data_IF_543056586726
#
_entry.id   IF_543056586726
#
_cell.length_a   1.000
_cell.length_b   1.000
_cell.length_c   1.000
_cell.angle_alpha   90.00
_cell.angle_beta   90.00
_cell.angle_gamma   90.00
#
_symmetry.space_group_name_H-M   'P 1'
#
loop_
_entity.id
_entity.type
_entity.pdbx_description
1 polymer ?
#
# COMPACT_ATOMS: atom_id res chain seq x y z
N UNK A 1 -15.54 1.23 29.31
CA UNK A 1 -15.64 -0.21 29.31
C UNK A 1 -14.79 -1.59 29.19
N UNK A 2 -15.30 -2.42 30.08
CA UNK A 2 -13.86 -3.61 30.59
C UNK A 2 -12.44 -3.77 29.34
N UNK A 3 -11.21 -4.36 29.93
CA UNK A 3 -10.19 -4.83 29.05
C UNK A 3 -10.71 -6.09 28.52
N UNK A 4 -10.79 -6.00 26.98
CA UNK A 4 -10.84 -7.52 26.61
C UNK A 4 -9.69 -8.13 26.80
N UNK A 5 -10.10 -9.56 26.74
CA UNK A 5 -9.27 -10.56 27.10
C UNK A 5 -8.84 -11.41 25.76
N UNK A 6 -7.61 -12.27 26.00
CA UNK A 6 -7.07 -12.81 24.84
C UNK A 6 -8.05 -14.19 24.22
N UNK A 7 -8.98 -14.47 25.07
CA UNK A 7 -9.92 -15.61 24.78
C UNK A 7 -11.16 -15.08 23.65
N UNK A 8 -11.51 -13.99 24.26
CA UNK A 8 -12.08 -12.66 23.54
C UNK A 8 -11.69 -12.54 22.13
N UNK A 9 -10.83 -12.58 22.06
CA UNK A 9 -10.16 -11.44 20.71
C UNK A 9 -9.63 -13.06 20.07
N UNK A 10 -9.06 -13.93 20.24
CA UNK A 10 -9.14 -15.38 19.86
C UNK A 10 -10.27 -15.43 18.84
N UNK A 11 -11.69 -15.21 19.81
CA UNK A 11 -13.18 -15.77 19.24
C UNK A 11 -13.43 -14.57 18.47
N UNK A 12 -13.35 -13.58 18.38
CA UNK A 12 -13.39 -12.47 17.32
C UNK A 12 -12.62 -12.72 16.03
N UNK A 13 -11.22 -12.74 16.03
CA UNK A 13 -11.09 -13.40 15.25
C UNK A 13 -11.04 -14.45 14.47
N UNK A 14 -11.59 -15.47 15.20
CA UNK A 14 -12.51 -16.71 14.60
C UNK A 14 -13.41 -16.81 13.76
N UNK A 15 -14.44 -15.36 14.28
CA UNK A 15 -15.71 -15.33 13.86
C UNK A 15 -14.92 -14.38 13.09
N UNK A 16 -14.51 -13.56 12.67
CA UNK A 16 -14.10 -13.03 11.52
C UNK A 16 -13.66 -13.41 10.35
N UNK A 17 -13.16 -14.78 10.37
CA UNK A 17 -12.73 -15.74 8.99
C UNK A 17 -11.54 -16.13 9.51
N UNK A 18 -11.03 -16.06 10.79
CA UNK A 18 -9.55 -16.62 10.40
C UNK A 18 -9.20 -17.73 11.11
N UNK A 19 -8.28 -18.82 10.11
CA UNK A 19 -8.61 -20.05 10.36
C UNK A 19 -7.37 -20.78 11.00
N UNK A 20 -7.12 -22.21 11.30
CA UNK A 20 -6.04 -22.61 12.10
C UNK A 20 -5.42 -22.84 10.56
N UNK A 21 -3.58 -22.62 10.84
CA UNK A 21 -2.73 -22.86 9.27
C UNK A 21 -2.82 -21.57 8.77
N UNK A 22 -3.55 -20.61 8.82
CA UNK A 22 -3.25 -19.63 8.12
C UNK A 22 -1.96 -18.71 8.00
N UNK A 23 -2.13 -18.24 6.38
CA UNK A 23 -0.50 -17.31 6.61
C UNK A 23 -1.29 -16.36 6.78
N UNK A 24 -0.75 -15.03 7.40
CA UNK A 24 -1.66 -13.61 7.77
C UNK A 24 -0.37 -12.70 7.44
N UNK A 25 -1.18 -11.93 6.71
CA UNK A 25 -0.02 -10.42 6.55
C UNK A 25 -1.13 -9.11 7.03
N UNK A 26 -0.54 -8.94 8.58
CA UNK A 26 -1.71 -7.96 9.21
C UNK A 26 -0.57 -6.57 9.21
N UNK A 27 -1.88 -5.80 9.47
CA UNK A 27 -1.48 -4.37 9.55
C UNK A 27 -2.58 -3.89 10.85
N UNK A 28 -2.22 -2.91 11.89
CA UNK A 28 -2.69 -2.94 12.96
C UNK A 28 -2.68 -1.91 13.83
N UNK A 29 -3.99 -1.44 14.64
CA UNK A 29 -3.65 -0.57 15.89
C UNK A 29 -4.42 -0.54 17.11
N UNK A 30 -3.24 -0.83 17.84
CA UNK A 30 -3.69 -1.08 19.56
C UNK A 30 -4.78 -0.44 19.82
N UNK A 31 -4.50 1.15 19.83
CA UNK A 31 -5.43 2.34 20.32
C UNK A 31 -6.88 1.78 19.98
N UNK A 32 -7.12 1.40 18.77
CA UNK A 32 -8.55 1.03 17.89
C UNK A 32 -9.22 -0.03 18.47
N UNK A 33 -8.32 -0.95 19.13
CA UNK A 33 -8.79 -2.22 19.95
C UNK A 33 -9.80 -1.93 21.13
N UNK A 34 -9.53 -0.50 21.76
CA UNK A 34 -10.00 -0.12 23.11
C UNK A 34 -8.63 -0.44 23.97
N UNK A 35 -8.99 -0.71 25.34
CA UNK A 35 -8.73 -1.34 26.38
C UNK A 35 -8.63 -3.11 26.20
N UNK A 36 -7.53 -3.27 26.39
CA UNK A 36 -6.79 -5.17 26.37
C UNK A 36 -6.04 -5.70 27.21
N UNK A 37 -6.32 -6.30 27.90
CA UNK A 37 -6.01 -6.57 28.94
C UNK A 37 -4.39 -7.40 28.81
N UNK A 38 -3.05 -6.75 29.30
CA UNK A 38 -2.04 -7.27 29.21
C UNK A 38 -1.47 -6.50 27.61
N UNK A 39 -2.46 -5.85 27.15
CA UNK A 39 -2.31 -5.16 26.12
C UNK A 39 -1.30 -5.73 24.49
N UNK A 40 -0.62 -5.33 24.09
CA UNK A 40 -0.10 -5.59 22.53
C UNK A 40 -0.06 -7.21 22.80
N UNK A 41 0.95 -7.92 23.68
CA UNK A 41 1.29 -9.34 23.75
C UNK A 41 0.16 -9.84 24.00
N UNK A 42 -1.29 -10.20 24.61
CA UNK A 42 -2.44 -10.29 24.37
C UNK A 42 -2.95 -10.30 23.43
N UNK A 43 -3.10 -9.29 22.79
CA UNK A 43 -3.60 -9.50 20.86
C UNK A 43 -2.32 -10.74 20.11
N UNK A 44 -0.72 -10.39 20.16
CA UNK A 44 -0.23 -11.03 19.66
C UNK A 44 -0.43 -13.00 20.26
N UNK A 45 -0.92 -13.37 21.37
CA UNK A 45 -0.99 -14.61 21.56
C UNK A 45 -2.28 -15.11 21.61
N UNK A 46 -3.64 -13.96 21.38
CA UNK A 46 -5.12 -14.14 21.02
C UNK A 46 -5.04 -14.76 19.32
N UNK A 47 -4.36 -13.88 18.49
CA UNK A 47 -3.86 -14.09 17.13
C UNK A 47 -3.10 -15.72 17.13
N UNK A 48 -2.46 -16.05 17.53
CA UNK A 48 -1.47 -17.61 18.10
C UNK A 48 -2.58 -18.59 18.18
N UNK A 49 -3.57 -17.89 19.57
CA UNK A 49 -4.29 -19.12 19.35
C UNK A 49 -5.47 -19.34 18.46
N UNK A 50 -5.84 -18.26 17.51
CA UNK A 50 -6.79 -17.99 16.58
C UNK A 50 -6.13 -19.26 15.11
N UNK A 51 -4.96 -18.69 14.96
CA UNK A 51 -3.99 -19.86 13.62
C UNK A 51 -3.41 -20.91 13.87
N UNK A 52 -2.80 -21.23 15.44
CA UNK A 52 -2.69 -22.15 16.10
C UNK A 52 -1.42 -22.62 15.10
N UNK A 53 -0.44 -23.39 15.98
CA UNK A 53 0.94 -23.78 15.85
C UNK A 53 1.51 -24.05 14.47
N UNK A 54 0.47 -24.14 13.70
CA UNK A 54 0.84 -24.80 12.15
C UNK A 54 0.58 -23.47 11.24
N UNK A 55 -0.13 -21.95 11.77
CA UNK A 55 -0.21 -20.49 11.61
C UNK A 55 0.71 -19.65 11.14
N UNK A 56 1.19 -18.41 10.25
CA UNK A 56 2.69 -17.77 10.20
C UNK A 56 1.75 -16.71 10.39
N UNK A 57 1.71 -15.38 11.43
CA UNK A 57 2.01 -13.98 11.02
C UNK A 57 2.89 -13.64 10.90
N UNK A 58 2.75 -12.73 9.82
CA UNK A 58 3.45 -11.54 8.69
C UNK A 58 3.24 -10.44 9.09
N UNK A 59 4.07 -9.71 9.89
CA UNK A 59 4.04 -7.68 10.45
C UNK A 59 4.74 -7.08 9.73
N UNK A 60 4.80 -5.77 9.30
CA UNK A 60 5.46 -4.58 8.49
C UNK A 60 6.32 -3.80 9.74
N UNK A 61 7.82 -4.15 9.49
CA UNK A 61 8.93 -2.96 10.36
C UNK A 61 9.62 -2.00 9.33
N UNK A 62 8.84 -1.10 8.46
CA UNK A 62 9.30 -0.18 7.93
C UNK A 62 9.54 0.77 8.72
N UNK A 63 10.69 1.73 8.04
CA UNK A 63 11.58 2.51 8.51
C UNK A 63 10.39 4.29 8.27
N UNK A 64 10.86 5.27 8.73
CA UNK A 64 10.03 6.44 8.77
C UNK A 64 10.82 7.39 7.98
N UNK A 65 12.02 7.42 7.39
CA UNK A 65 12.29 8.58 6.91
C UNK A 65 13.13 8.22 5.88
N UNK A 66 12.03 8.08 4.29
CA UNK A 66 11.97 8.04 3.58
C UNK A 66 12.71 9.14 2.34
N UNK A 67 12.59 10.47 3.27
CA UNK A 67 12.47 11.51 2.49
C UNK A 67 13.26 12.53 2.71
N UNK A 68 14.13 12.57 4.20
CA UNK A 68 14.98 13.67 4.59
C UNK A 68 16.38 13.09 4.95
N UNK A 69 16.66 12.07 4.98
CA UNK A 69 18.41 11.61 5.31
C UNK A 69 18.99 10.49 5.23
N UNK A 70 18.87 10.16 4.09
CA UNK A 70 19.65 9.05 3.34
C UNK A 70 20.54 7.92 3.79
N UNK A 71 21.28 8.56 4.54
CA UNK A 71 22.08 7.43 5.41
C UNK A 71 21.37 6.82 6.52
N UNK A 72 20.10 7.38 6.56
CA UNK A 72 19.08 7.00 7.86
C UNK A 72 17.93 5.84 7.04
N UNK A 73 17.84 5.25 6.16
CA UNK A 73 16.83 5.24 4.95
C UNK A 73 16.84 3.66 5.14
N UNK A 74 18.28 2.86 5.59
CA UNK A 74 18.43 1.09 6.08
C UNK A 74 18.60 1.38 7.54
N UNK A 75 18.32 -0.01 7.99
CA UNK A 75 18.45 -0.60 9.44
C UNK A 75 20.65 -0.76 9.61
N UNK A 76 20.63 0.26 10.14
CA UNK A 76 21.78 0.74 10.60
C UNK A 76 22.58 -0.42 11.11
N UNK A 77 22.28 -1.23 11.84
CA UNK A 77 22.87 -2.68 12.68
C UNK A 77 22.87 -3.52 11.29
N UNK A 78 22.20 -3.10 10.27
CA UNK A 78 22.06 -4.37 8.79
C UNK A 78 23.11 -4.00 8.26
N UNK A 79 24.56 -5.27 8.30
CA UNK A 79 25.33 -5.15 7.35
C UNK A 79 24.68 -6.13 5.81
N UNK A 80 23.86 -6.47 6.01
CA UNK A 80 23.17 -7.57 4.69
C UNK A 80 24.42 -8.22 4.26
N UNK A 81 24.88 -9.08 5.35
CA UNK A 81 25.52 -9.67 5.19
C UNK A 81 25.47 -11.75 5.26
N UNK A 82 24.24 -11.62 6.01
CA UNK A 82 23.74 -12.69 6.66
C UNK A 82 23.45 -14.38 5.77
N UNK A 83 24.41 -14.91 5.58
CA UNK A 83 24.32 -15.96 4.93
C UNK A 83 22.92 -16.75 4.89
N UNK A 84 22.40 -16.97 5.86
CA UNK A 84 20.73 -17.39 5.74
C UNK A 84 19.75 -16.69 4.77
N UNK A 85 20.13 -15.37 4.23
CA UNK A 85 19.32 -14.54 3.20
C UNK A 85 18.74 -13.52 4.28
N UNK A 86 18.49 -13.43 5.43
CA UNK A 86 17.63 -12.90 6.80
C UNK A 86 18.57 -12.01 7.78
N UNK A 87 17.57 -10.94 7.82
CA UNK A 87 18.02 -9.63 8.43
C UNK A 87 18.11 -9.74 9.61
N UNK A 88 19.08 -10.00 10.60
CA UNK A 88 19.31 -9.95 11.93
C UNK A 88 19.21 -8.42 13.08
N UNK A 89 18.87 -7.68 12.14
CA UNK A 89 18.80 -5.91 12.58
C UNK A 89 17.25 -6.26 13.90
N UNK A 90 18.08 -5.75 14.83
CA UNK A 90 17.15 -5.40 16.06
C UNK A 90 16.28 -3.53 15.94
N UNK A 91 16.61 -2.85 15.04
CA UNK A 91 15.65 -1.70 14.90
C UNK A 91 14.49 -1.83 14.91
N UNK A 92 13.95 -1.08 15.68
CA UNK A 92 11.96 -1.21 15.59
C UNK A 92 11.50 -0.78 14.17
N UNK A 93 10.88 -0.87 13.66
CA UNK A 93 9.94 -0.76 12.96
C UNK A 93 9.12 0.80 13.71
N UNK A 94 8.25 0.89 12.71
CA UNK A 94 7.21 2.31 13.16
C UNK A 94 5.85 1.69 12.82
N UNK A 95 5.56 0.67 12.28
CA UNK A 95 4.15 0.17 12.38
C UNK A 95 3.11 -0.36 13.35
N UNK A 96 3.63 0.49 14.48
CA UNK A 96 2.66 0.23 15.66
C UNK A 96 2.99 -0.76 16.78
N UNK A 97 2.95 -0.70 18.02
CA UNK A 97 3.03 -1.84 19.10
C UNK A 97 3.11 -3.13 19.11
N UNK A 98 2.37 -3.22 18.27
CA UNK A 98 1.46 -4.83 18.05
C UNK A 98 2.54 -5.87 17.15
N UNK A 99 2.84 -5.01 16.16
CA UNK A 99 3.67 -5.28 15.37
C UNK A 99 5.24 -5.72 15.53
N UNK A 100 5.59 -4.63 16.61
CA UNK A 100 6.96 -4.25 17.28
C UNK A 100 6.98 -5.49 18.63
N UNK A 101 6.01 -5.89 19.30
CA UNK A 101 5.59 -7.06 19.94
C UNK A 101 5.97 -8.67 19.56
N UNK A 102 5.38 -8.43 18.10
CA UNK A 102 6.18 -9.55 17.21
C UNK A 102 6.88 -10.01 16.71
N UNK A 103 7.68 -8.76 16.33
CA UNK A 103 9.03 -8.48 15.86
C UNK A 103 10.31 -8.94 17.15
N UNK A 104 9.99 -8.76 18.39
CA UNK A 104 10.59 -8.95 19.81
C UNK A 104 9.85 -10.63 19.97
N UNK A 105 9.27 -11.21 19.52
CA UNK A 105 8.66 -12.80 20.25
C UNK A 105 10.41 -13.39 19.32
N UNK A 106 10.44 -14.63 20.42
CA UNK A 106 11.42 -15.60 20.06
C UNK A 106 10.80 -16.70 19.01
N UNK A 107 11.82 -17.03 17.85
CA UNK A 107 11.31 -17.33 16.51
C UNK A 107 11.00 -16.40 15.85
N UNK A 108 10.72 -15.31 15.62
CA UNK A 108 10.35 -14.38 14.95
C UNK A 108 11.87 -14.18 13.77
N UNK A 109 11.59 -14.11 12.88
CA UNK A 109 12.21 -13.76 11.42
C UNK A 109 12.06 -12.26 10.64
N UNK A 110 13.08 -11.87 10.08
CA UNK A 110 13.07 -10.68 9.55
C UNK A 110 13.73 -10.89 8.26
N UNK A 111 12.82 -10.09 7.03
CA UNK A 111 13.31 -10.04 5.69
C UNK A 111 14.15 -8.90 5.62
N UNK A 112 15.11 -8.89 4.51
CA UNK A 112 16.08 -7.83 4.27
C UNK A 112 15.98 -7.16 3.46
N UNK A 113 14.93 -6.32 3.33
CA UNK A 113 14.73 -5.16 2.47
C UNK A 113 15.01 -3.71 3.36
N UNK A 114 15.55 -2.76 2.53
CA UNK A 114 16.25 -1.59 2.84
C UNK A 114 15.40 -0.95 4.15
N UNK A 115 14.17 -0.45 3.41
CA UNK A 115 13.59 0.55 4.22
C UNK A 115 11.79 -0.46 4.54
N UNK A 116 12.13 -1.29 3.74
CA UNK A 116 10.47 -1.72 3.69
C UNK A 116 10.34 -3.00 4.57
N UNK A 117 11.28 -3.84 5.28
CA UNK A 117 11.20 -5.44 5.38
C UNK A 117 9.77 -6.21 6.42
N UNK A 118 9.72 -6.83 5.91
CA UNK A 118 8.56 -7.77 7.03
C UNK A 118 9.02 -8.54 8.43
N UNK A 119 8.47 -9.18 8.95
CA UNK A 119 8.50 -9.78 10.21
C UNK A 119 7.58 -10.78 10.40
N UNK A 120 8.06 -11.84 10.24
CA UNK A 120 7.33 -13.15 10.17
C UNK A 120 7.64 -14.03 11.40
N UNK A 121 6.17 -14.60 11.99
CA UNK A 121 6.09 -15.71 12.79
C UNK A 121 5.60 -17.13 13.20
N UNK A 122 5.92 -17.65 12.90
CA UNK A 122 5.39 -19.20 12.92
C UNK A 122 6.48 -20.29 11.50
N UNK A 123 5.66 -21.79 11.00
CA UNK A 123 6.79 -22.34 10.50
C UNK A 123 7.18 -21.72 9.03
N UNK A 124 6.13 -21.02 8.52
CA UNK A 124 6.22 -20.49 7.18
C UNK A 124 7.17 -18.93 7.00
N UNK A 125 7.30 -18.52 7.98
CA UNK A 125 8.16 -17.45 8.69
C UNK A 125 10.03 -17.37 7.37
N UNK A 126 10.02 -18.67 7.38
CA UNK A 126 11.71 -18.25 6.73
C UNK A 126 11.12 -18.34 5.12
N UNK A 127 10.25 -19.12 4.66
CA UNK A 127 10.17 -19.18 3.74
C UNK A 127 9.34 -18.01 2.92
N UNK A 128 8.49 -17.07 3.46
CA UNK A 128 7.97 -16.06 3.41
C UNK A 128 8.91 -14.81 3.01
N UNK A 129 9.84 -15.04 3.91
CA UNK A 129 10.71 -13.72 3.99
C UNK A 129 12.10 -14.04 3.00
N UNK A 130 12.80 -15.17 2.60
CA UNK A 130 13.73 -15.30 2.19
C UNK A 130 13.14 -14.97 1.37
N UNK A 131 14.74 -14.03 0.07
CA UNK A 131 14.55 -13.70 -0.95
C UNK A 131 14.31 -12.53 -0.72
N UNK A 132 14.13 -11.38 0.22
CA UNK A 132 13.40 -10.22 0.29
C UNK A 132 14.02 -9.21 -0.09
N UNK A 133 15.61 -9.65 -0.03
CA UNK A 133 16.65 -8.61 -0.43
C UNK A 133 16.57 -8.36 -2.13
N UNK A 134 16.32 -9.36 -2.27
CA UNK A 134 16.02 -9.57 -3.93
C UNK A 134 15.23 -8.43 -4.88
N UNK A 135 14.16 -8.11 -4.13
CA UNK A 135 13.38 -7.20 -4.70
C UNK A 135 13.94 -6.17 -5.13
N UNK A 136 13.45 -5.67 -5.87
CA UNK A 136 14.33 -4.30 -6.54
C UNK A 136 13.93 -3.20 -6.11
N UNK A 137 12.31 -2.93 -5.42
CA UNK A 137 11.44 -2.06 -4.78
C UNK A 137 10.88 -2.60 -3.81
N UNK A 138 10.48 -1.27 -3.27
CA UNK A 138 9.87 -1.93 -2.05
C UNK A 138 8.71 -2.44 -1.81
N UNK A 139 7.41 -2.45 -3.08
CA UNK A 139 6.70 -3.72 -3.53
C UNK A 139 6.65 -4.26 -4.78
N UNK A 140 7.79 -4.19 -5.22
CA UNK A 140 8.27 -5.37 -6.34
C UNK A 140 8.17 -6.70 -6.46
N UNK A 141 8.24 -7.54 -7.29
CA UNK A 141 8.74 -9.00 -7.27
C UNK A 141 9.91 -9.12 -6.66
N UNK A 142 9.54 -10.09 -5.42
CA UNK A 142 10.06 -11.21 -4.35
C UNK A 142 9.65 -10.29 -3.34
N UNK A 143 8.88 -9.79 -2.90
CA UNK A 143 8.14 -9.40 -1.88
C UNK A 143 7.70 -10.52 -1.08
N UNK A 144 7.34 -11.03 0.38
CA UNK A 144 6.36 -11.72 0.68
C UNK A 144 4.98 -11.94 0.31
N UNK A 145 4.53 -10.97 -0.60
CA UNK A 145 3.51 -10.78 -1.00
C UNK A 145 3.13 -12.28 -1.76
N UNK A 146 3.89 -12.72 -2.54
CA UNK A 146 4.46 -13.33 -3.62
C UNK A 146 3.84 -15.01 -2.59
N UNK A 147 4.76 -15.04 -1.57
CA UNK A 147 4.30 -16.37 -0.60
C UNK A 147 2.69 -16.20 -0.08
N UNK A 148 2.82 -14.64 0.26
CA UNK A 148 1.36 -14.81 0.78
C UNK A 148 0.21 -15.31 -0.19
N UNK A 149 0.09 -15.12 -1.56
CA UNK A 149 -1.04 -15.73 -2.24
C UNK A 149 -0.94 -17.05 -2.56
N UNK A 150 0.53 -17.41 -2.81
CA UNK A 150 0.88 -19.28 -3.02
C UNK A 150 0.21 -19.56 -2.03
N UNK A 151 0.40 -19.44 -0.72
CA UNK A 151 0.27 -20.15 0.71
C UNK A 151 -1.47 -20.14 0.55
N UNK A 152 -2.33 -19.36 -0.21
CA UNK A 152 -3.71 -18.74 0.00
C UNK A 152 -3.85 -18.20 1.22
N UNK A 153 -2.76 -17.61 1.51
CA UNK A 153 -2.87 -16.34 2.86
C UNK A 153 -4.00 -15.45 2.53
N UNK A 154 -4.10 -14.54 4.07
CA UNK A 154 -4.89 -13.50 4.28
C UNK A 154 -4.40 -12.01 4.80
N UNK A 155 -4.85 -10.91 4.46
CA UNK A 155 -4.44 -9.90 5.23
C UNK A 155 -5.36 -9.64 6.10
N UNK A 156 -5.02 -9.04 7.08
CA UNK A 156 -5.83 -8.44 8.37
C UNK A 156 -5.74 -7.51 8.79
N UNK A 157 -6.77 -6.49 8.72
CA UNK A 157 -6.55 -5.08 8.84
C UNK A 157 -7.34 -4.59 10.46
N UNK A 158 -6.58 -5.31 11.26
CA UNK A 158 -6.72 -5.14 12.98
C UNK A 158 -6.69 -3.75 13.46
N UNK A 159 -8.15 -3.43 13.31
CA UNK A 159 -8.50 -1.82 13.74
C UNK A 159 -7.81 -0.65 12.68
N UNK A 160 -7.05 -1.11 11.29
CA UNK A 160 -6.79 -0.23 10.60
C UNK A 160 -8.02 -0.34 9.07
N UNK A 161 -8.10 0.60 7.95
CA UNK A 161 -8.51 0.80 7.34
C UNK A 161 -7.90 -0.27 6.06
N UNK A 162 -8.98 -0.17 4.89
CA UNK A 162 -8.07 -0.31 3.30
C UNK A 162 -6.85 0.31 3.21
N UNK A 163 -6.82 1.54 3.33
CA UNK A 163 -5.81 2.51 3.18
C UNK A 163 -4.27 2.06 4.12
N UNK A 164 -4.46 0.92 4.50
CA UNK A 164 -3.08 0.78 5.48
C UNK A 164 -2.87 -0.72 4.36
N UNK A 165 -3.60 -1.22 3.49
CA UNK A 165 -3.03 -2.38 3.22
C UNK A 165 -1.79 -2.01 1.94
N UNK A 166 -0.65 -2.63 2.28
CA UNK A 166 1.00 -2.17 1.48
C UNK A 166 0.31 -3.19 -0.24
N UNK A 167 -0.30 -4.08 0.08
CA UNK A 167 -0.09 -5.66 -1.14
C UNK A 167 -1.22 -4.33 -2.42
N UNK A 168 -1.94 -3.59 -2.11
CA UNK A 168 -2.04 -2.72 -3.24
C UNK A 168 -1.36 -1.85 -4.11
N UNK A 169 -0.09 -1.64 -3.57
CA UNK A 169 0.99 -0.86 -4.42
C UNK A 169 1.85 -2.25 -4.98
N UNK A 170 1.95 -3.40 -4.18
CA UNK A 170 2.43 -4.75 -5.06
C UNK A 170 1.96 -4.91 -6.53
N UNK A 171 0.59 -4.83 -6.73
CA UNK A 171 -0.07 -4.72 -7.93
C UNK A 171 0.47 -3.42 -8.93
N UNK A 172 0.68 -2.33 -8.33
CA UNK A 172 0.88 -1.61 -9.25
C UNK A 172 1.89 -1.83 -9.73
N UNK A 173 2.75 -2.09 -9.40
CA UNK A 173 4.42 -2.59 -9.25
C UNK A 173 4.50 -4.04 -10.19
N UNK A 174 3.52 -5.16 -10.07
CA UNK A 174 3.53 -6.21 -10.77
C UNK A 174 2.78 -5.91 -12.07
N UNK A 175 2.03 -5.42 -12.51
CA UNK A 175 1.42 -5.05 -13.37
C UNK A 175 1.95 -3.62 -14.11
N UNK A 176 2.24 -2.61 -13.53
CA UNK A 176 3.63 -1.73 -14.18
C UNK A 176 2.51 -1.03 -14.48
N UNK A 177 1.44 -0.74 -13.78
CA UNK A 177 0.61 1.02 -14.37
C UNK A 177 0.80 1.71 -14.88
N UNK A 178 0.30 2.87 -15.98
CA UNK A 178 0.92 4.10 -16.44
C UNK A 178 1.30 5.15 -15.35
N UNK A 179 1.00 4.86 -13.92
CA UNK A 179 1.08 6.21 -13.54
C UNK A 179 2.47 5.29 -12.41
N UNK A 180 2.87 4.61 -12.71
CA UNK A 180 4.34 4.59 -11.91
C UNK A 180 5.08 5.37 -12.12
N UNK A 181 6.08 6.05 -11.04
CA UNK A 181 7.34 6.81 -11.16
C UNK A 181 8.62 6.29 -11.15
N UNK A 182 9.30 6.68 -10.99
CA UNK A 182 11.01 6.61 -11.39
C UNK A 182 11.35 5.36 -10.06
N UNK A 183 12.64 5.02 -10.30
CA UNK A 183 13.10 3.83 -9.50
C UNK A 183 14.64 4.40 -9.68
N UNK A 184 14.52 4.38 -7.93
CA UNK A 184 16.32 4.49 -7.69
C UNK A 184 16.91 3.07 -7.06
N UNK A 185 17.48 2.93 -8.32
CA UNK A 185 18.21 1.64 -7.86
C UNK A 185 19.39 1.50 -6.64
N UNK A 186 20.07 2.33 -6.47
CA UNK A 186 20.85 2.60 -5.07
C UNK A 186 20.26 2.16 -3.85
N UNK A 187 18.99 3.14 -3.57
CA UNK A 187 18.11 3.02 -2.50
C UNK A 187 17.14 1.86 -2.64
N UNK A 188 17.20 1.42 -3.51
CA UNK A 188 16.03 0.57 -4.25
C UNK A 188 14.58 1.05 -3.81
N UNK A 189 14.15 1.75 -4.09
CA UNK A 189 13.38 2.79 -3.72
C UNK A 189 12.45 3.28 -5.40
N UNK A 190 11.54 3.52 -5.24
CA UNK A 190 10.64 4.32 -5.79
C UNK A 190 10.14 5.82 -5.49
N UNK A 191 10.57 6.60 -5.88
CA UNK A 191 10.24 7.81 -5.66
C UNK A 191 8.19 7.83 -6.56
N UNK A 192 7.68 7.80 -5.80
CA UNK A 192 6.04 8.31 -5.67
C UNK A 192 6.03 9.57 -6.00
N UNK A 193 6.31 9.93 -7.16
CA UNK A 193 5.83 11.13 -7.84
C UNK A 193 4.76 10.75 -8.67
N UNK A 194 4.01 10.15 -8.21
CA UNK A 194 3.25 9.83 -8.99
C UNK A 194 1.72 10.82 -9.55
N UNK A 195 1.47 10.68 -11.23
CA UNK A 195 0.42 11.45 -11.68
C UNK A 195 -0.47 10.41 -10.77
N UNK A 196 -1.26 11.31 -9.86
CA UNK A 196 -2.44 10.65 -9.16
C UNK A 196 -2.23 10.33 -8.28
N UNK A 197 -3.42 11.42 -6.96
CA UNK A 197 -3.74 10.99 -5.72
C UNK A 197 -4.57 9.78 -6.17
N UNK A 198 -3.87 8.80 -5.01
CA UNK A 198 -4.60 7.26 -4.93
C UNK A 198 -6.10 7.49 -4.11
N UNK A 199 -7.23 6.71 -4.64
CA UNK A 199 -8.44 6.75 -3.87
C UNK A 199 -8.26 6.32 -3.03
N UNK A 200 -7.72 5.01 -2.51
CA UNK A 200 -8.02 4.34 -1.03
C UNK A 200 -7.03 5.47 -0.17
N UNK A 201 -6.34 5.94 -0.45
CA UNK A 201 -5.70 7.43 0.48
C UNK A 201 -6.67 8.39 1.00
N UNK A 202 -7.30 9.34 -0.33
CA UNK A 202 -7.82 9.96 -0.32
C UNK A 202 -9.08 9.61 0.23
N UNK A 203 -10.23 8.83 -0.35
CA UNK A 203 -11.68 8.40 0.02
C UNK A 203 -11.60 7.01 0.44
N UNK A 204 -10.63 6.52 1.82
CA UNK A 204 -10.46 4.86 2.17
C UNK A 204 -11.96 4.39 2.31
N UNK A 205 -12.98 5.19 2.94
CA UNK A 205 -14.48 4.77 3.28
C UNK A 205 -14.86 3.78 1.57
N UNK A 206 -14.74 4.92 0.90
CA UNK A 206 -15.10 4.79 -0.98
C UNK A 206 -14.49 3.25 -0.96
N UNK A 207 -13.27 3.20 -1.17
CA UNK A 207 -12.37 1.86 -1.56
C UNK A 207 -12.88 0.36 -0.25
N UNK A 208 -13.16 0.60 0.64
CA UNK A 208 -13.45 -0.09 2.15
C UNK A 208 -15.03 -0.35 1.61
N UNK A 209 -16.12 0.23 1.22
CA UNK A 209 -17.19 -0.26 0.61
C UNK A 209 -17.31 -1.15 -0.51
N UNK A 210 -16.41 -0.86 -1.51
CA UNK A 210 -16.06 -1.29 -2.89
C UNK A 210 -15.49 -2.82 -2.69
N UNK A 211 -14.28 -2.67 -1.96
CA UNK A 211 -14.27 -4.44 -0.85
C UNK A 211 -15.06 -4.94 -0.75
N UNK A 212 -16.04 -4.23 -0.15
CA UNK A 212 -17.02 -5.23 0.73
C UNK A 212 -17.91 -5.18 -0.22
N UNK A 213 -18.54 -4.82 -1.35
CA UNK A 213 -19.60 -4.92 -2.41
C UNK A 213 -19.20 -6.28 -3.43
N UNK A 214 -17.62 -5.91 -3.47
CA UNK A 214 -16.91 -7.29 -4.27
C UNK A 214 -17.01 -8.36 -3.41
N UNK A 215 -16.90 -8.67 -2.07
CA UNK A 215 -17.38 -9.94 -1.47
C UNK A 215 -15.97 -10.13 -0.89
N UNK A 216 -14.90 -9.21 -1.37
CA UNK A 216 -13.46 -9.82 -1.01
C UNK A 216 -13.30 -9.16 0.59
N UNK A 217 -13.92 -8.38 0.96
CA UNK A 217 -13.87 -8.02 2.32
C UNK A 217 -15.10 -8.31 3.45
N UNK A 218 -14.39 -9.20 4.01
CA UNK A 218 -15.18 -9.37 5.41
C UNK A 218 -15.01 -9.09 6.55
N UNK A 219 -16.08 -7.69 7.16
CA UNK A 219 -15.71 -7.08 7.81
C UNK A 219 -16.56 -7.54 9.47
N UNK A 220 -15.41 -7.31 10.97
CA UNK A 220 -16.27 -7.66 11.74
C UNK A 220 -15.44 -7.29 13.07
N UNK A 221 -16.49 -7.16 14.73
CA UNK A 221 -15.86 -6.68 15.49
C UNK A 221 -14.44 -7.53 16.29
N UNK A 222 -13.85 -6.20 16.13
CA UNK A 222 -12.45 -6.86 16.90
C UNK A 222 -12.19 -5.89 17.84
N UNK A 223 -12.47 -6.37 19.35
CA UNK A 223 -12.33 -5.37 20.50
C UNK A 223 -13.39 -4.32 20.66
N UNK A 224 -13.07 -3.24 20.42
CA UNK A 224 -13.56 -1.74 20.09
C UNK A 224 -13.73 -1.15 18.32
N UNK A 225 -13.08 -2.00 17.84
CA UNK A 225 -12.51 -1.44 16.53
C UNK A 225 -13.77 -2.53 15.19
N UNK A 226 -13.91 -2.16 14.16
CA UNK A 226 -14.31 -3.05 13.22
C UNK A 226 -12.67 -3.21 12.21
N UNK A 227 -12.84 -4.39 12.26
CA UNK A 227 -11.62 -4.88 11.81
C UNK A 227 -11.93 -5.80 10.28
N UNK A 228 -10.86 -5.71 9.42
CA UNK A 228 -11.60 -6.44 8.59
C UNK A 228 -10.44 -7.77 7.93
N UNK A 229 -11.08 -8.67 6.92
CA UNK A 229 -10.10 -9.84 6.51
C UNK A 229 -10.18 -9.89 5.31
N UNK A 230 -9.67 -10.64 4.34
CA UNK A 230 -9.44 -10.62 2.76
C UNK A 230 -8.44 -11.66 2.72
N UNK A 231 -8.83 -12.79 1.33
CA UNK A 231 -8.00 -13.49 1.10
C UNK A 231 -7.28 -13.19 -0.19
N UNK A 232 -5.93 -13.24 0.28
CA UNK A 232 -4.77 -12.77 -0.66
C UNK A 232 -4.76 -12.92 -2.30
N UNK A 233 -5.71 -14.25 -2.64
CA UNK A 233 -6.00 -14.84 -3.81
C UNK A 233 -7.65 -13.65 -4.24
N UNK A 234 -8.24 -13.52 -3.67
CA UNK A 234 -9.42 -13.24 -4.06
C UNK A 234 -9.07 -11.27 -4.16
N UNK A 235 -8.24 -10.68 -3.48
CA UNK A 235 -7.58 -9.11 -3.48
C UNK A 235 -7.13 -9.23 -4.81
N UNK A 236 -6.20 -10.63 -4.88
CA UNK A 236 -5.44 -10.73 -6.55
C UNK A 236 -6.14 -10.21 -7.54
N UNK A 237 -7.03 -11.25 -7.98
CA UNK A 237 -8.27 -11.71 -8.67
C UNK A 237 -8.63 -10.44 -8.69
N UNK A 238 -9.51 -9.51 -8.10
CA UNK A 238 -9.91 -8.40 -7.78
C UNK A 238 -8.79 -7.14 -9.02
N UNK A 239 -7.66 -7.00 -7.83
CA UNK A 239 -7.25 -5.68 -8.60
C UNK A 239 -6.58 -6.44 -10.08
N UNK A 240 -6.34 -7.51 -10.71
CA UNK A 240 -6.31 -7.78 -12.00
C UNK A 240 -6.94 -7.56 -12.94
N UNK A 241 -8.69 -7.48 -12.37
CA UNK A 241 -9.84 -7.88 -13.29
C UNK A 241 -9.72 -6.06 -13.34
N UNK A 242 -9.87 -5.34 -12.49
CA UNK A 242 -9.80 -3.71 -12.38
C UNK A 242 -9.35 -3.39 -12.73
N UNK A 243 -8.03 -3.69 -12.94
CA UNK A 243 -6.94 -3.05 -13.21
C UNK A 243 -7.07 -3.49 -14.91
N UNK A 244 -7.19 -4.65 -15.39
CA UNK A 244 -7.62 -4.88 -16.69
C UNK A 244 -8.91 -4.39 -17.63
N UNK A 245 -9.76 -3.68 -16.94
CA UNK A 245 -10.87 -2.65 -17.15
C UNK A 245 -10.39 -1.24 -17.59
N UNK A 246 -9.70 -0.55 -16.19
CA UNK A 246 -8.71 0.71 -16.48
C UNK A 246 -7.53 0.71 -15.47
N UNK A 247 -6.47 0.39 -15.77
CA UNK A 247 -4.95 0.55 -15.59
C UNK A 247 -5.18 2.06 -15.18
N UNK A 248 -5.99 3.06 -14.67
CA UNK A 248 -6.17 4.62 -14.06
C UNK A 248 -7.25 4.10 -13.13
N UNK A 249 -7.59 3.01 -12.47
CA UNK A 249 -8.67 2.83 -11.67
C UNK A 249 -8.11 2.97 -10.18
N UNK A 250 -6.92 2.93 -10.02
CA UNK A 250 -6.94 3.59 -8.35
C UNK A 250 -6.15 5.31 -8.45
N UNK A 251 -6.65 6.01 -9.30
CA UNK A 251 -5.65 7.76 -9.22
C UNK A 251 -6.74 8.58 -9.71
N UNK A 252 -7.16 9.60 -8.86
CA UNK A 252 -8.18 10.39 -8.95
C UNK A 252 -7.91 11.61 -10.43
N UNK A 253 -8.84 12.17 -10.97
CA UNK A 253 -8.77 12.64 -12.09
C UNK A 253 -9.94 13.71 -12.22
N UNK A 254 -9.91 14.85 -12.60
CA UNK A 254 -11.19 15.51 -12.93
C UNK A 254 -11.89 14.95 -13.67
N UNK A 255 -13.68 14.58 -13.60
CA UNK A 255 -14.00 13.42 -13.91
C UNK A 255 -14.80 14.26 -15.24
N UNK A 256 -14.92 15.18 -15.36
CA UNK A 256 -15.45 16.24 -16.65
C UNK A 256 -14.61 17.44 -16.99
N UNK A 257 -14.77 18.41 -18.08
CA UNK A 257 -14.10 19.31 -18.22
C UNK A 257 -13.98 20.58 -17.38
N UNK A 258 -15.24 20.83 -17.06
CA UNK A 258 -15.87 21.57 -15.56
C UNK A 258 -16.06 21.37 -14.52
N UNK A 259 -15.73 20.42 -14.23
CA UNK A 259 -15.84 19.16 -12.75
C UNK A 259 -14.62 19.23 -12.36
N UNK A 260 -14.18 19.51 -11.08
CA UNK A 260 -12.94 19.75 -10.60
C UNK A 260 -13.12 18.95 -9.47
N UNK A 261 -14.17 18.21 -9.24
CA UNK A 261 -14.60 17.12 -8.17
C UNK A 261 -13.73 15.78 -7.88
N UNK A 262 -12.64 15.52 -7.46
CA UNK A 262 -12.19 14.25 -7.31
C UNK A 262 -13.18 13.49 -6.29
N UNK A 263 -14.33 13.33 -5.53
CA UNK A 263 -15.08 12.67 -4.74
C UNK A 263 -16.39 12.38 -5.90
N UNK A 264 -16.53 13.05 -7.20
CA UNK A 264 -17.37 12.42 -8.01
C UNK A 264 -16.18 11.63 -8.57
N UNK A 265 -15.15 11.22 -9.37
CA UNK A 265 -14.10 10.77 -10.05
C UNK A 265 -14.06 9.14 -9.25
N UNK A 266 -14.36 9.26 -7.99
CA UNK A 266 -13.45 8.09 -7.03
C UNK A 266 -15.09 7.81 -7.25
N UNK A 267 -16.09 8.19 -6.95
CA UNK A 267 -17.49 7.33 -6.96
C UNK A 267 -17.30 6.80 -8.22
N UNK A 268 -17.10 7.46 -9.59
CA UNK A 268 -17.55 7.16 -10.89
C UNK A 268 -16.33 5.46 -11.26
N UNK A 269 -15.46 5.69 -10.40
CA UNK A 269 -14.05 4.88 -10.56
C UNK A 269 -14.72 3.54 -9.36
N UNK A 270 -15.09 4.05 -8.30
CA UNK A 270 -16.14 2.80 -7.42
C UNK A 270 -17.01 1.84 -8.38
N UNK A 271 -17.79 2.80 -8.92
CA UNK A 271 -19.23 1.83 -9.73
C UNK A 271 -18.23 1.03 -10.80
N UNK A 272 -17.67 1.47 -11.43
CA UNK A 272 -16.79 0.68 -12.74
C UNK A 272 -15.99 -0.08 -12.24
N UNK A 273 -15.44 -0.33 -11.41
CA UNK A 273 -14.65 -1.58 -10.38
C UNK A 273 -15.68 -2.70 -10.33
N UNK A 274 -17.08 -2.01 -9.51
CA UNK A 274 -17.94 -3.13 -9.35
C UNK A 274 -18.63 -3.61 -10.84
N UNK A 275 -18.83 -3.13 -11.68
CA UNK A 275 -19.20 -3.61 -12.73
C UNK A 275 -18.34 -4.56 -13.43
N UNK A 276 -16.68 -3.96 -13.46
CA UNK A 276 -15.83 -4.84 -14.11
C UNK A 276 -15.77 -6.50 -12.89
N UNK A 277 -15.73 -5.80 -12.07
CA UNK A 277 -15.74 -7.44 -10.88
C UNK A 277 -17.26 -7.96 -11.70
N UNK A 278 -18.38 -7.93 -11.28
CA UNK A 278 -19.31 -8.68 -11.80
C UNK A 278 -19.57 -9.13 -13.02
N UNK A 279 -18.35 -8.76 -13.87
CA UNK A 279 -18.38 -9.35 -15.48
C UNK A 279 -17.50 -10.68 -15.40
N UNK A 280 -17.48 -10.79 -14.53
CA UNK A 280 -16.34 -11.99 -13.90
C UNK A 280 -14.76 -11.71 -14.05
N UNK A 281 -13.81 -12.72 -13.72
CA UNK A 281 -12.67 -12.22 -12.83
C UNK A 281 -11.90 -12.18 -14.67
N UNK A 282 -11.28 -11.13 -14.88
CA UNK A 282 -10.14 -11.11 -15.98
C UNK A 282 -8.42 -10.95 -15.60
N UNK A 283 -7.84 -11.00 -16.59
CA UNK A 283 -6.52 -10.60 -16.45
C UNK A 283 -5.40 -9.66 -17.38
N UNK A 284 -5.08 -8.71 -17.05
CA UNK A 284 -4.15 -8.00 -18.47
C UNK A 284 -3.23 -9.29 -18.90
N UNK A 285 -3.10 -9.42 -20.53
CA UNK A 285 -2.28 -9.91 -21.11
C UNK A 285 -0.94 -9.83 -21.16
N UNK A 286 -0.48 -8.72 -20.51
CA UNK A 286 0.73 -8.36 -20.29
C UNK A 286 0.83 -7.10 -19.01
N UNK A 287 2.21 -7.03 -18.48
CA UNK A 287 2.37 -6.19 -17.92
C UNK A 287 1.87 -4.99 -18.47
N UNK A 288 1.66 -3.65 -18.34
CA UNK A 288 1.01 -2.40 -18.96
C UNK A 288 2.39 -2.06 -19.96
N UNK A 289 3.28 -2.37 -19.28
CA UNK A 289 5.01 -1.88 -19.94
C UNK A 289 5.05 -0.38 -20.44
N UNK A 290 4.70 -0.22 -19.40
CA UNK A 290 5.33 1.41 -19.37
C UNK A 290 6.81 1.67 -18.81
N UNK A 291 7.57 2.23 -19.45
CA UNK A 291 8.84 2.41 -18.83
C UNK A 291 8.48 3.52 -17.75
N UNK A 292 9.38 3.06 -16.63
CA UNK A 292 9.52 4.16 -15.61
C UNK A 292 10.55 5.27 -15.86
N UNK A 293 10.17 6.22 -15.60
CA UNK A 293 10.43 7.38 -16.13
C UNK A 293 10.16 8.35 -14.74
N UNK A 294 11.58 9.29 -14.57
CA UNK A 294 11.64 10.43 -13.55
C UNK A 294 10.43 11.62 -14.26
N UNK A 295 9.85 11.89 -13.11
CA UNK A 295 8.95 13.18 -13.63
C UNK A 295 9.75 13.94 -13.37
N UNK A 296 10.15 14.71 -14.29
CA UNK A 296 10.44 16.11 -14.78
C UNK A 296 9.49 17.12 -15.03
N UNK A 297 9.97 18.53 -14.39
CA UNK A 297 8.91 19.49 -14.82
C UNK A 297 8.92 19.03 -16.35
N UNK A 298 7.33 19.60 -17.13
CA UNK A 298 7.57 20.26 -18.37
C UNK A 298 8.46 21.13 -19.08
N UNK A 299 9.53 21.02 -20.09
CA UNK A 299 9.81 21.34 -20.57
C UNK A 299 9.07 22.21 -21.84
N UNK A 300 9.75 23.02 -22.50
CA UNK A 300 9.40 24.01 -23.85
C UNK A 300 8.99 22.74 -25.02
N UNK A 301 6.95 22.76 -25.62
CA UNK A 301 7.10 21.75 -25.97
C UNK A 301 6.20 21.07 -25.03
N UNK A 302 6.60 20.08 -24.44
CA UNK A 302 6.10 19.41 -23.12
C UNK A 302 4.13 19.84 -23.11
N UNK A 303 3.28 18.77 -23.24
CA UNK A 303 1.88 19.63 -22.74
C UNK A 303 1.84 19.49 -21.73
N UNK A 304 1.30 20.71 -21.12
CA UNK A 304 0.45 21.37 -19.86
C UNK A 304 -1.06 21.96 -20.65
N UNK A 305 -1.38 21.20 -19.58
CA UNK A 305 -2.96 21.55 -19.82
C UNK A 305 -3.91 22.72 -18.97
N UNK A 306 -3.89 23.64 -19.25
CA UNK A 306 -4.25 24.94 -18.13
C UNK A 306 -5.88 24.79 -17.92
N UNK A 307 -6.45 24.62 -19.45
CA UNK A 307 -8.02 24.41 -18.96
C UNK A 307 -8.75 22.88 -18.64
N UNK A 308 -7.46 22.51 -17.72
CA UNK A 308 -7.87 21.11 -16.81
C UNK A 308 -8.50 21.84 -15.35
N UNK A 309 -9.84 21.37 -14.65
CA UNK A 309 -10.24 21.91 -13.77
C UNK A 309 -9.20 21.44 -12.45
N UNK A 310 -7.64 20.29 -13.02
CA UNK A 310 -6.90 20.08 -11.84
C UNK A 310 -5.88 21.09 -11.80
N UNK A 311 -6.01 21.98 -13.19
CA UNK A 311 -4.43 22.60 -12.87
C UNK A 311 -4.46 23.89 -12.04
N UNK A 312 -3.66 24.11 -11.14
CA UNK A 312 -3.37 24.96 -9.85
C UNK A 312 -2.16 26.14 -10.07
N UNK A 313 -1.97 26.61 -11.22
CA UNK A 313 -0.99 27.64 -11.26
C UNK A 313 0.59 26.98 -11.29
N UNK A 314 1.04 28.07 -11.96
CA UNK A 314 2.57 28.00 -11.58
C UNK A 314 3.03 28.51 -9.99
N UNK A 315 4.29 27.85 -9.72
CA UNK A 315 5.02 28.04 -8.22
C UNK A 315 6.45 28.43 -9.31
N UNK A 316 7.08 29.64 -8.60
CA UNK A 316 8.10 30.24 -9.00
C UNK A 316 8.97 29.44 -8.02
N UNK A 317 9.98 28.62 -8.25
CA UNK A 317 11.17 27.61 -8.25
C UNK A 317 12.62 28.53 -8.43
N UNK A 318 12.67 28.95 -7.61
CA UNK A 318 14.41 30.47 -8.21
C UNK A 318 14.39 30.78 -9.77
N UNK A 319 13.42 31.16 -9.96
CA UNK A 319 13.18 31.64 -11.28
C UNK A 319 12.91 30.34 -12.28
N UNK A 320 12.25 29.51 -11.87
CA UNK A 320 11.58 28.39 -13.07
C UNK A 320 10.36 28.19 -12.12
N UNK A 321 9.62 29.01 -13.63
CA UNK A 321 8.06 28.65 -13.14
C UNK A 321 7.26 27.16 -13.37
N UNK A 322 6.77 26.25 -12.07
CA UNK A 322 6.56 24.79 -12.62
C UNK A 322 5.60 24.76 -12.25
N UNK A 323 5.07 24.50 -13.16
CA UNK A 323 3.50 24.10 -13.17
C UNK A 323 3.06 22.99 -12.50
N UNK A 324 1.52 23.28 -11.69
CA UNK A 324 1.20 22.64 -10.51
C UNK A 324 -0.41 22.10 -10.33
N UNK A 325 -0.45 21.06 -10.32
CA UNK A 325 -2.03 19.64 -10.44
C UNK A 325 -2.38 19.46 -9.45
N UNK A 326 -3.47 19.85 -8.84
CA UNK A 326 -4.34 19.32 -7.54
C UNK A 326 -4.72 17.70 -7.70
N UNK A 327 -4.78 17.04 -8.69
CA UNK A 327 -4.59 15.66 -9.10
C UNK A 327 -3.77 15.39 -8.84
N UNK A 328 -2.27 15.37 -8.29
CA UNK A 328 -1.01 14.74 -8.49
C UNK A 328 -0.61 14.93 -7.06
N UNK A 329 0.01 14.00 -6.44
CA UNK A 329 0.76 13.86 -5.19
C UNK A 329 2.02 14.88 -5.29
N UNK A 330 2.34 15.05 -4.20
CA UNK A 330 4.02 15.70 -3.87
C UNK A 330 4.80 14.96 -4.83
N UNK A 331 5.88 15.97 -5.34
CA UNK A 331 6.98 15.63 -5.98
C UNK A 331 8.50 15.45 -4.41
N UNK A 332 8.72 14.52 -4.48
CA UNK A 332 9.66 14.50 -3.02
C UNK A 332 11.20 15.70 -3.67
N UNK A 333 11.61 15.65 -4.86
CA UNK A 333 12.87 16.32 -5.12
C UNK A 333 12.34 18.16 -4.86
N UNK A 334 11.19 18.26 -5.31
CA UNK A 334 10.51 19.70 -5.05
C UNK A 334 9.84 20.21 -4.42
N UNK A 335 9.52 19.08 -3.32
CA UNK A 335 8.75 19.40 -2.05
C UNK A 335 9.79 20.10 -1.00
N UNK A 336 11.35 19.92 -1.21
CA UNK A 336 11.76 20.81 -0.48
C UNK A 336 12.51 22.00 -0.84
N UNK A 337 11.70 22.01 -1.91
CA UNK A 337 11.73 23.83 -2.34
C UNK A 337 10.83 24.71 -1.88
N UNK A 338 9.32 24.27 -1.02
CA UNK A 338 8.41 25.08 -0.20
C UNK A 338 7.33 25.62 -0.51
N UNK A 339 6.36 26.14 0.10
CA UNK A 339 5.65 26.76 -0.65
C UNK A 339 4.22 25.87 -1.00
N UNK A 340 3.53 26.66 -1.86
CA UNK A 340 2.33 25.90 -2.85
C UNK A 340 2.45 24.16 -2.97
N UNK A 341 4.04 23.97 -3.19
CA UNK A 341 4.28 22.31 -3.80
C UNK A 341 3.57 21.72 -2.30
N UNK A 342 3.63 22.52 -1.17
CA UNK A 342 3.24 21.61 -0.38
C UNK A 342 1.73 20.94 -0.29
N UNK A 343 1.00 21.57 -1.38
CA UNK A 343 -0.47 20.80 -1.40
C UNK A 343 -0.87 20.50 -2.74
N UNK A 344 0.15 20.58 -4.08
CA UNK A 344 0.06 20.51 -5.55
C UNK A 344 1.25 19.28 -6.02
N UNK A 345 0.82 18.68 -6.81
CA UNK A 345 1.84 18.12 -7.70
C UNK A 345 2.20 18.65 -8.62
N UNK A 346 3.34 18.39 -9.49
CA UNK A 346 3.68 18.57 -10.74
C UNK A 346 2.80 18.33 -11.29
N UNK A 347 2.65 18.79 -13.10
CA UNK A 347 1.74 18.59 -13.99
C UNK A 347 2.59 17.90 -14.70
N UNK A 348 1.65 16.98 -15.28
CA UNK A 348 2.09 15.79 -15.93
C UNK A 348 1.46 15.35 -17.09
N UNK A 349 1.17 16.24 -17.99
CA UNK A 349 -0.44 15.76 -19.11
C UNK A 349 -0.30 15.05 -20.12
N UNK A 350 0.94 14.95 -20.48
CA UNK A 350 1.43 14.02 -21.54
C UNK A 350 0.62 12.61 -21.10
N UNK A 351 0.89 11.84 -19.68
CA UNK A 351 0.61 10.13 -19.32
C UNK A 351 -0.71 10.44 -18.78
N UNK A 352 -1.53 11.98 -18.85
CA UNK A 352 -2.25 11.78 -18.03
C UNK A 352 -4.05 11.29 -18.32
N UNK A 353 -4.42 10.21 -18.20
CA UNK A 353 -5.95 10.34 -18.07
C UNK A 353 -7.13 10.72 -18.62
N UNK A 354 -6.77 11.90 -17.98
CA UNK A 354 -7.73 13.46 -18.45
C UNK A 354 -7.23 13.68 -19.92
N UNK A 355 -6.21 13.92 -20.27
CA UNK A 355 -5.67 14.44 -20.82
C UNK A 355 -6.16 13.50 -22.19
N UNK A 356 -6.03 12.42 -22.01
CA UNK A 356 -6.19 11.45 -23.22
C UNK A 356 -7.73 11.34 -23.57
N UNK A 357 -8.63 11.63 -22.23
CA UNK A 357 -9.90 11.47 -22.49
C UNK A 357 -10.84 12.87 -23.09
N UNK A 358 -9.78 13.86 -23.17
CA UNK A 358 -10.30 15.51 -23.63
C UNK A 358 -9.19 15.70 -24.08
N UNK A 359 -8.90 15.38 -25.51
CA UNK A 359 -7.84 15.83 -26.34
C UNK A 359 -8.23 17.63 -26.39
N UNK A 360 -7.44 18.23 -26.89
CA UNK A 360 -7.20 20.04 -27.19
C UNK A 360 -8.20 19.88 -28.70
N UNK A 361 -9.11 20.69 -29.04
CA UNK A 361 -9.82 20.99 -30.27
C UNK A 361 -8.60 21.30 -31.24
#
# INVERSE_FOLDING_TARGET
MPPRKRDEIARELTTLGLRRGDCVMMHSSLSALGPVDGGAETVVDAIGDAIGSAGTLIVPAFRDNLWDKPEEFTNSDCDCSSADGLCHSQQPGFQGVIAETVRRRPGSLRGCHPTHSWVALGPAARDVLIGHRQSPTMCGPGNPFEELVRRDGCLLLLGVGVNSVTLWHYYEEKLRVPYLGHYWAAERHHNHCVPGRRIYYQFPGIMQDVCRSAGILHAGRVGKSTSGLMRAADFEQFLATVMADDPFCLVLRPPERDCGDLTIDALRKAARMLEAWGRGPRRPDSPFDVPLRRIEPPADGDVVREDCPAFAGYHDAHGQDLPLCRANDRHPDYFRLGGIFNQCGLTTCTDCSWHQSFPEA
#
